data_IF_004042969896
#
_entry.id   IF_004042969896
#
_cell.length_a   1.000
_cell.length_b   1.000
_cell.length_c   1.000
_cell.angle_alpha   90.00
_cell.angle_beta   90.00
_cell.angle_gamma   90.00
#
_symmetry.space_group_name_H-M   'P 1'
#
loop_
_entity.id
_entity.type
_entity.pdbx_description
1 polymer ?
#
# COMPACT_ATOMS: atom_id res chain seq x y z
N UNK A 1 20.66 -1.40 31.95
CA UNK A 1 19.89 -2.20 30.59
C UNK A 1 18.88 -1.57 30.59
N UNK A 2 18.22 -0.36 29.90
CA UNK A 2 16.86 0.15 29.47
C UNK A 2 15.76 -0.98 28.79
N UNK A 3 14.94 -1.32 28.66
CA UNK A 3 14.52 -2.21 27.89
C UNK A 3 13.78 -1.31 26.95
N UNK A 4 14.20 -1.13 25.14
CA UNK A 4 13.84 -0.36 24.63
C UNK A 4 12.41 -0.25 24.15
N UNK A 5 11.45 0.02 24.70
CA UNK A 5 9.97 0.03 24.60
C UNK A 5 10.02 0.86 23.17
N UNK A 6 9.28 -0.12 22.01
CA UNK A 6 9.05 0.44 20.64
C UNK A 6 8.03 1.43 21.09
N UNK A 7 8.15 2.95 20.58
CA UNK A 7 7.56 4.20 20.35
C UNK A 7 5.62 3.92 19.85
N UNK A 8 4.96 4.07 19.86
CA UNK A 8 3.54 3.53 18.95
C UNK A 8 3.92 4.84 18.18
N UNK A 9 3.48 4.15 17.35
CA UNK A 9 2.96 5.12 15.74
C UNK A 9 1.57 5.44 15.79
N UNK A 10 0.79 6.36 15.50
CA UNK A 10 -0.39 6.55 14.93
C UNK A 10 -1.21 7.32 13.98
N UNK A 11 -1.49 6.64 13.05
CA UNK A 11 -2.17 7.93 11.95
C UNK A 11 -3.01 8.77 12.17
N UNK A 12 -3.36 9.76 12.04
CA UNK A 12 -4.22 10.69 12.19
C UNK A 12 -4.54 11.59 11.08
N UNK A 13 -6.05 10.47 10.50
CA UNK A 13 -6.27 11.87 9.62
C UNK A 13 -7.34 13.03 9.47
N UNK A 14 -7.00 14.08 9.22
CA UNK A 14 -7.36 15.56 9.25
C UNK A 14 -8.24 16.05 8.22
N UNK A 15 -9.55 16.37 8.33
CA UNK A 15 -9.93 16.92 7.19
C UNK A 15 -9.38 18.19 7.24
N UNK A 16 -9.53 18.31 5.94
CA UNK A 16 -9.52 20.07 4.82
C UNK A 16 -9.52 21.14 5.72
N UNK A 17 -10.31 21.82 6.87
CA UNK A 17 -10.66 23.19 7.38
C UNK A 17 -9.28 23.15 8.89
N UNK A 18 -8.27 23.96 7.97
CA UNK A 18 -7.39 24.75 8.13
C UNK A 18 -6.68 24.63 9.21
N UNK A 19 -6.53 23.54 10.17
CA UNK A 19 -5.22 23.72 11.49
C UNK A 19 -4.05 22.71 11.10
N UNK A 20 -3.78 22.49 10.15
CA UNK A 20 -2.55 21.70 9.82
C UNK A 20 -1.25 21.80 10.08
N UNK A 21 -1.25 23.23 10.20
CA UNK A 21 -0.18 23.91 10.98
C UNK A 21 0.23 24.00 12.12
N UNK A 22 -1.06 23.87 13.05
CA UNK A 22 -1.03 24.12 14.47
C UNK A 22 -0.88 22.50 14.88
N UNK A 23 -1.11 21.54 14.10
CA UNK A 23 -0.89 19.83 14.59
C UNK A 23 0.10 19.46 14.50
N UNK A 24 1.15 19.91 13.45
CA UNK A 24 2.24 20.28 13.39
C UNK A 24 3.41 20.62 14.23
N UNK A 25 3.07 21.40 14.94
CA UNK A 25 3.90 22.39 15.92
C UNK A 25 3.38 21.49 17.36
N UNK A 26 2.25 20.67 17.54
CA UNK A 26 2.36 19.96 18.79
C UNK A 26 3.11 18.92 18.92
N UNK A 27 4.31 19.03 20.39
CA UNK A 27 4.98 18.40 20.51
C UNK A 27 5.07 17.50 21.64
N UNK A 28 4.38 17.82 22.90
CA UNK A 28 3.94 17.28 23.88
C UNK A 28 2.54 17.12 24.04
N UNK A 29 1.67 16.06 24.74
CA UNK A 29 0.35 15.63 24.75
C UNK A 29 0.34 14.92 26.11
N UNK A 30 -0.41 15.45 27.26
CA UNK A 30 -0.55 15.13 28.64
C UNK A 30 1.47 15.05 28.73
N UNK A 31 1.57 14.19 29.57
CA UNK A 31 3.25 13.86 29.87
C UNK A 31 4.54 13.11 28.96
N UNK A 32 3.62 13.33 27.64
CA UNK A 32 4.25 12.26 26.82
C UNK A 32 5.10 13.48 25.80
N UNK A 33 6.04 13.03 25.60
CA UNK A 33 7.07 13.65 23.87
C UNK A 33 6.40 12.98 22.72
N UNK A 34 6.13 13.70 22.02
CA UNK A 34 5.27 13.48 20.56
C UNK A 34 6.30 13.68 19.41
N UNK A 35 6.28 13.61 17.88
CA UNK A 35 6.62 13.82 17.37
C UNK A 35 5.31 13.71 15.95
N UNK A 36 5.19 14.50 14.90
CA UNK A 36 4.16 14.87 14.18
C UNK A 36 4.81 15.09 13.12
N UNK A 37 4.28 14.01 12.35
CA UNK A 37 5.07 13.95 10.78
C UNK A 37 4.16 13.44 9.93
N UNK A 38 4.78 14.22 8.59
CA UNK A 38 3.84 13.72 7.34
C UNK A 38 3.35 12.64 7.36
N UNK A 39 2.77 11.46 6.93
CA UNK A 39 2.42 10.63 6.50
C UNK A 39 2.74 10.19 4.89
N UNK A 40 3.67 9.16 5.08
CA UNK A 40 4.59 9.11 4.00
C UNK A 40 4.25 7.81 3.40
N UNK A 41 3.40 7.50 2.81
CA UNK A 41 2.78 6.73 1.94
C UNK A 41 3.91 5.86 1.20
N UNK A 42 4.13 4.98 2.09
CA UNK A 42 4.64 3.43 1.55
C UNK A 42 4.80 3.16 0.32
N UNK A 43 5.51 3.87 -0.64
CA UNK A 43 5.05 3.15 -2.44
C UNK A 43 4.98 1.23 -1.78
N UNK A 44 3.85 0.92 -2.80
CA UNK A 44 3.91 -0.47 -2.84
C UNK A 44 4.74 -0.93 -4.32
N UNK A 45 5.46 -2.30 -3.80
CA UNK A 45 6.50 -2.96 -5.05
C UNK A 45 5.26 -3.11 -5.89
N UNK A 46 6.19 -2.57 -7.14
CA UNK A 46 4.95 -2.38 -8.54
C UNK A 46 4.87 -3.92 -8.53
N UNK A 47 4.01 -4.17 -8.67
CA UNK A 47 3.14 -5.54 -9.33
C UNK A 47 2.88 -5.34 -11.18
N UNK A 48 4.03 -6.25 -11.79
CA UNK A 48 3.49 -6.43 -13.64
C UNK A 48 1.82 -6.87 -13.62
N UNK A 49 1.62 -6.37 -14.03
CA UNK A 49 -0.04 -6.42 -14.62
C UNK A 49 0.20 -7.18 -15.89
N UNK A 50 1.39 -7.82 -16.98
CA UNK A 50 1.54 -8.96 -17.59
C UNK A 50 1.93 -10.25 -16.89
N UNK A 51 2.93 -10.12 -15.82
CA UNK A 51 3.49 -11.80 -15.32
C UNK A 51 2.61 -11.56 -13.92
N UNK A 52 2.78 -10.27 -13.13
CA UNK A 52 1.70 -10.38 -11.92
C UNK A 52 3.41 -10.74 -10.86
N UNK A 53 4.34 -11.05 -11.24
CA UNK A 53 5.46 -10.60 -10.45
C UNK A 53 6.05 -9.11 -9.69
N UNK A 54 6.21 -8.89 -8.80
CA UNK A 54 6.97 -8.00 -8.09
C UNK A 54 8.09 -7.35 -8.55
N UNK A 55 8.01 -5.98 -8.93
CA UNK A 55 10.01 -5.25 -8.98
C UNK A 55 9.80 -4.61 -10.44
N UNK A 56 8.87 -4.63 -11.09
CA UNK A 56 8.73 -4.14 -12.46
C UNK A 56 7.26 -4.10 -12.84
N UNK A 57 7.41 -3.01 -13.81
CA UNK A 57 6.20 -2.72 -14.34
C UNK A 57 5.86 -3.25 -16.29
N UNK A 58 4.75 -3.03 -16.68
CA UNK A 58 4.27 -4.23 -17.99
C UNK A 58 5.22 -3.93 -18.82
N UNK A 59 5.69 -2.10 -18.98
CA UNK A 59 6.65 -2.05 -20.31
C UNK A 59 8.12 -2.48 -20.41
N UNK A 60 8.84 -2.96 -19.61
CA UNK A 60 9.75 -3.61 -19.16
C UNK A 60 9.46 -5.05 -19.11
N UNK A 61 8.72 -5.75 -19.43
CA UNK A 61 8.26 -7.11 -18.97
C UNK A 61 8.25 -8.28 -20.44
N UNK A 62 8.86 -8.92 -20.84
CA UNK A 62 8.93 -9.97 -21.97
C UNK A 62 8.31 -11.26 -21.38
N UNK A 63 7.96 -11.35 -20.45
CA UNK A 63 7.34 -12.88 -19.65
C UNK A 63 6.17 -12.75 -20.36
N UNK A 64 5.02 -14.23 -20.36
CA UNK A 64 3.78 -14.86 -20.70
C UNK A 64 2.51 -13.63 -20.13
N UNK A 65 1.75 -13.99 -20.75
CA UNK A 65 0.67 -13.10 -19.35
C UNK A 65 0.47 -14.18 -18.34
N UNK A 66 -0.10 -13.55 -17.38
CA UNK A 66 -0.66 -14.08 -16.38
C UNK A 66 -1.57 -13.42 -15.32
N UNK A 67 -2.80 -14.07 -15.79
CA UNK A 67 -4.22 -13.32 -15.60
C UNK A 67 -4.61 -13.21 -14.11
N UNK A 68 -4.62 -12.02 -12.98
CA UNK A 68 -4.38 -12.01 -11.48
C UNK A 68 -5.98 -12.62 -11.13
N UNK A 69 -7.05 -12.73 -12.03
CA UNK A 69 -8.43 -13.57 -11.94
C UNK A 69 -8.29 -15.10 -11.68
N UNK A 70 -7.57 -15.48 -12.44
CA UNK A 70 -7.47 -17.09 -12.74
C UNK A 70 -5.91 -17.91 -13.36
N UNK A 71 -4.94 -17.21 -13.49
CA UNK A 71 -3.75 -17.55 -13.57
C UNK A 71 -3.99 -18.22 -15.16
N UNK A 72 -4.43 -17.79 -15.95
CA UNK A 72 -4.57 -17.89 -17.24
C UNK A 72 -3.39 -17.49 -18.24
N UNK A 73 -3.13 -17.60 -19.19
CA UNK A 73 -1.69 -17.08 -20.32
C UNK A 73 -2.55 -15.94 -21.03
N UNK A 74 -3.55 -15.09 -20.64
CA UNK A 74 -4.04 -14.16 -21.02
C UNK A 74 -4.03 -12.77 -20.42
N UNK A 75 -3.89 -11.59 -20.77
CA UNK A 75 -4.59 -10.52 -20.25
C UNK A 75 -5.61 -10.35 -19.75
N UNK A 76 -5.79 -9.53 -18.10
CA UNK A 76 -6.59 -9.75 -17.04
C UNK A 76 -8.45 -9.27 -17.86
N UNK A 77 -8.38 -8.40 -19.18
CA UNK A 77 -9.62 -7.69 -19.78
C UNK A 77 -10.15 -8.80 -20.48
N UNK A 78 -9.36 -9.97 -20.99
CA UNK A 78 -9.85 -11.05 -21.66
C UNK A 78 -10.42 -12.22 -20.63
N UNK A 79 -10.20 -11.90 -19.82
CA UNK A 79 -10.65 -12.90 -18.61
C UNK A 79 -12.25 -13.25 -18.66
N UNK A 80 -12.87 -14.29 -18.89
CA UNK A 80 -14.19 -14.61 -18.78
C UNK A 80 -14.49 -14.58 -17.49
N UNK A 81 -13.86 -15.76 -16.48
CA UNK A 81 -14.34 -15.25 -14.78
C UNK A 81 -15.30 -14.09 -14.29
N UNK A 82 -16.13 -14.09 -14.07
CA UNK A 82 -17.41 -13.45 -13.36
C UNK A 82 -16.98 -13.14 -11.94
N UNK A 83 -17.49 -12.65 -11.36
CA UNK A 83 -17.64 -12.66 -9.68
C UNK A 83 -17.93 -13.60 -8.90
N UNK A 84 -18.86 -14.28 -9.82
CA UNK A 84 -19.68 -15.50 -9.03
C UNK A 84 -18.56 -16.71 -8.85
N UNK A 85 -17.87 -16.71 -9.84
CA UNK A 85 -16.73 -17.74 -10.02
C UNK A 85 -15.82 -17.99 -8.56
N UNK A 86 -15.54 -18.96 -8.08
CA UNK A 86 -14.25 -19.33 -6.98
C UNK A 86 -13.35 -17.81 -7.15
N UNK A 87 -13.09 -17.65 -6.21
CA UNK A 87 -11.67 -16.67 -6.56
C UNK A 87 -10.61 -17.58 -6.48
N UNK A 88 -9.52 -17.13 -7.45
CA UNK A 88 -8.11 -17.89 -7.18
C UNK A 88 -7.18 -16.81 -7.31
N UNK A 89 -6.03 -17.13 -6.00
CA UNK A 89 -4.97 -16.11 -5.81
C UNK A 89 -3.92 -16.22 -6.88
N UNK A 90 -3.32 -15.70 -7.80
CA UNK A 90 -2.56 -15.75 -8.67
C UNK A 90 -1.11 -15.20 -8.27
N UNK A 91 -1.03 -14.70 -7.32
CA UNK A 91 0.05 -13.92 -6.46
C UNK A 91 -0.39 -13.56 -5.23
#
# INVERSE_FOLDING_TARGET
>A
MGTKRACPVYKVTLDHLNHVEAFKNINSIFHLKVAVQDFIKQKAPVQCTRCQRIGHTRNFCNLNFNCVKCGGPHPTQECNKTKEDNPFCFN
#
